data_IF_312941649719
#
_entry.id   IF_312941649719
#
_cell.length_a   1.000
_cell.length_b   1.000
_cell.length_c   1.000
_cell.angle_alpha   90.00
_cell.angle_beta   90.00
_cell.angle_gamma   90.00
#
_symmetry.space_group_name_H-M   'P 1'
#
loop_
_entity.id
_entity.type
_entity.pdbx_description
1 polymer ?
#
# COMPACT_ATOMS: atom_id res chain seq x y z
N UNK A 1 16.46 -15.53 -7.25
CA UNK A 1 16.25 -14.71 -6.43
C UNK A 1 14.45 -14.41 -6.50
N UNK A 2 14.13 -14.84 -5.52
CA UNK A 2 12.59 -15.14 -5.49
C UNK A 2 12.26 -13.68 -5.09
N UNK A 3 11.20 -13.78 -6.25
CA UNK A 3 10.35 -12.05 -5.58
C UNK A 3 9.32 -12.44 -5.22
N UNK A 4 9.09 -11.82 -4.05
CA UNK A 4 7.96 -11.69 -2.68
C UNK A 4 7.11 -10.34 -3.48
N UNK A 5 5.81 -10.59 -3.45
CA UNK A 5 5.05 -9.74 -4.00
C UNK A 5 4.77 -9.02 -2.43
N UNK A 6 5.32 -7.83 -2.39
CA UNK A 6 4.83 -6.17 -1.19
C UNK A 6 3.85 -6.19 -1.58
N UNK A 7 2.59 -5.99 -0.49
CA UNK A 7 1.33 -5.19 -0.79
C UNK A 7 1.80 -3.74 0.31
N UNK A 8 2.41 -3.16 -0.06
CA UNK A 8 2.57 -1.18 1.33
C UNK A 8 1.35 -0.55 0.86
N UNK A 9 0.21 -0.64 1.53
CA UNK A 9 -0.95 1.04 1.48
C UNK A 9 0.27 2.22 1.91
N UNK A 10 -0.60 3.01 1.29
CA UNK A 10 0.23 4.77 1.63
C UNK A 10 0.25 4.79 3.13
N UNK A 11 -0.96 4.18 4.23
CA UNK A 11 -0.97 4.58 5.52
C UNK A 11 0.02 4.03 6.58
N UNK A 12 0.19 2.57 5.40
CA UNK A 12 1.85 1.81 6.17
C UNK A 12 2.82 2.16 5.74
N UNK A 13 3.19 2.98 4.96
CA UNK A 13 4.32 3.65 4.66
C UNK A 13 4.80 5.08 5.39
N UNK A 14 3.37 5.34 6.35
CA UNK A 14 3.75 6.37 7.22
C UNK A 14 3.80 6.03 8.53
N UNK A 15 2.98 4.88 8.88
CA UNK A 15 3.21 4.41 10.05
C UNK A 15 4.39 3.88 10.46
N UNK A 16 5.21 3.11 8.90
CA UNK A 16 5.97 2.36 9.13
C UNK A 16 7.57 3.85 9.74
N UNK A 17 6.96 4.88 9.22
CA UNK A 17 8.08 5.89 9.56
C UNK A 17 7.80 6.26 11.18
N UNK A 18 7.05 5.81 11.75
CA UNK A 18 6.52 6.76 12.79
C UNK A 18 6.35 8.42 12.44
N UNK A 19 6.14 8.84 12.10
CA UNK A 19 5.17 10.34 11.59
C UNK A 19 4.04 10.35 11.68
N UNK A 20 3.39 9.33 12.03
CA UNK A 20 1.64 9.47 12.31
C UNK A 20 0.90 7.95 12.02
N UNK A 21 -0.67 8.08 12.22
CA UNK A 21 -1.18 7.04 11.89
C UNK A 21 -2.68 7.38 10.75
N UNK A 22 -2.58 6.48 9.70
CA UNK A 22 -3.99 6.89 8.75
C UNK A 22 -5.05 6.58 9.59
N UNK A 23 -5.94 7.33 9.02
CA UNK A 23 -7.66 7.93 9.99
C UNK A 23 -8.59 7.26 8.95
N UNK A 24 -9.59 7.74 9.01
CA UNK A 24 -11.05 7.97 8.30
C UNK A 24 -10.48 9.14 7.00
N UNK A 25 -9.79 10.09 7.53
CA UNK A 25 -10.31 11.12 7.22
C UNK A 25 -8.98 11.48 6.64
N UNK A 26 -8.11 11.01 6.89
CA UNK A 26 -6.57 11.13 6.28
C UNK A 26 -5.21 10.64 7.33
N UNK A 27 -4.04 11.42 7.49
CA UNK A 27 -3.03 11.38 8.00
C UNK A 27 -2.66 12.23 9.78
N UNK A 28 -2.98 11.44 10.41
CA UNK A 28 -2.47 12.29 11.73
C UNK A 28 -1.48 12.09 12.71
N UNK A 29 -0.56 13.13 13.24
CA UNK A 29 0.46 12.69 13.74
C UNK A 29 -0.18 12.05 14.93
N UNK A 30 0.81 10.89 15.42
CA UNK A 30 0.36 10.36 16.64
C UNK A 30 1.05 11.16 17.96
N UNK A 31 1.05 12.59 17.96
CA UNK A 31 1.89 13.42 19.16
C UNK A 31 1.65 12.70 20.38
N UNK A 32 3.26 11.77 20.50
CA UNK A 32 2.85 11.00 22.00
C UNK A 32 2.01 10.14 22.34
N UNK A 33 0.79 10.15 22.03
CA UNK A 33 -0.32 8.96 21.83
C UNK A 33 0.36 8.08 21.32
N UNK A 34 -0.24 7.05 22.21
CA UNK A 34 -0.39 5.07 21.55
C UNK A 34 -1.26 4.65 20.21
N UNK A 35 -0.48 4.33 19.26
CA UNK A 35 -1.30 3.61 18.08
C UNK A 35 -2.31 3.21 17.92
N UNK A 36 -3.00 2.13 19.09
CA UNK A 36 -3.72 1.36 19.45
C UNK A 36 -4.71 1.80 19.96
N UNK A 37 -4.48 3.09 20.59
CA UNK A 37 -5.67 4.41 20.94
C UNK A 37 -6.01 4.92 20.08
N UNK A 38 -5.33 5.93 19.30
CA UNK A 38 -5.91 6.38 17.74
C UNK A 38 -6.54 5.87 17.26
N UNK A 39 -6.00 3.98 16.85
CA UNK A 39 -6.77 3.52 16.09
C UNK A 39 -8.39 2.91 16.66
N UNK A 40 -8.41 2.82 17.81
CA UNK A 40 -9.95 2.26 18.22
C UNK A 40 -10.99 3.74 18.67
N UNK A 41 -10.53 5.43 18.37
CA UNK A 41 -11.31 5.90 18.28
C UNK A 41 -11.81 6.27 16.72
N UNK A 42 -11.48 5.13 15.84
CA UNK A 42 -11.78 5.46 14.24
C UNK A 42 -13.32 5.22 14.31
N UNK A 43 -13.60 5.30 13.29
CA UNK A 43 -15.03 4.64 12.89
C UNK A 43 -15.04 2.97 12.37
N UNK A 44 -15.91 2.35 12.68
CA UNK A 44 -16.30 0.66 12.75
C UNK A 44 -15.45 0.63 11.29
N UNK A 45 -16.38 0.92 9.81
CA UNK A 45 -15.79 1.20 9.25
C UNK A 45 -14.35 1.03 8.43
N UNK A 46 -13.41 2.40 9.17
CA UNK A 46 -12.51 2.08 8.86
C UNK A 46 -11.66 1.19 9.83
N UNK A 47 -11.89 0.81 10.77
CA UNK A 47 -11.31 -0.13 11.31
C UNK A 47 -11.50 -1.83 10.61
N UNK A 48 -12.64 -1.64 9.77
CA UNK A 48 -13.45 -3.00 8.73
C UNK A 48 -12.20 -3.04 8.17
N UNK A 49 -12.08 -1.76 7.13
CA UNK A 49 -11.19 -1.54 6.06
C UNK A 49 -9.86 -1.94 6.55
N UNK A 50 -9.03 -1.78 7.72
CA UNK A 50 -7.71 -1.93 8.55
C UNK A 50 -7.72 -3.24 8.53
N UNK A 51 -8.89 -4.22 9.18
CA UNK A 51 -8.08 -5.67 9.16
C UNK A 51 -8.64 -6.37 7.47
N UNK A 52 -9.70 -5.85 6.67
CA UNK A 52 -9.42 -6.71 5.55
C UNK A 52 -8.12 -6.25 4.40
N UNK A 53 -7.73 -4.91 4.75
CA UNK A 53 -6.24 -4.63 4.34
C UNK A 53 -5.28 -5.78 4.65
N UNK A 54 -4.99 -5.78 5.88
CA UNK A 54 -3.78 -6.32 6.45
C UNK A 54 -4.19 -8.23 6.39
N UNK A 55 -5.38 -8.68 5.78
CA UNK A 55 -5.91 -9.96 5.65
C UNK A 55 -5.55 -10.23 4.12
N UNK A 56 -5.70 -9.24 3.27
CA UNK A 56 -5.22 -9.06 1.67
C UNK A 56 -3.71 -9.31 1.86
N UNK A 57 -3.40 -8.26 2.27
CA UNK A 57 -1.53 -8.05 2.94
C UNK A 57 -0.96 -9.36 3.36
N UNK A 58 -1.66 -10.16 4.02
CA UNK A 58 -0.98 -11.46 4.40
C UNK A 58 -1.40 -12.63 3.12
N UNK A 59 -2.60 -12.69 2.74
CA UNK A 59 -2.47 -13.37 1.35
C UNK A 59 -1.58 -13.02 0.40
N UNK A 60 -1.66 -12.01 -0.09
CA UNK A 60 -0.44 -11.56 -1.00
C UNK A 60 0.96 -11.61 -0.88
N UNK A 61 1.17 -11.41 0.57
CA UNK A 61 2.46 -12.10 0.92
C UNK A 61 3.06 -13.89 0.67
N UNK A 62 1.96 -14.26 0.48
CA UNK A 62 2.11 -15.96 -0.05
C UNK A 62 2.23 -15.88 -1.60
N UNK A 63 1.52 -15.02 -2.38
CA UNK A 63 1.75 -15.00 -4.05
C UNK A 63 3.11 -15.37 -4.35
N UNK A 64 3.49 -16.42 -5.17
CA UNK A 64 4.74 -16.34 -5.93
C UNK A 64 4.31 -15.93 -6.97
N UNK A 65 4.61 -15.23 -7.74
CA UNK A 65 4.39 -14.86 -9.41
C UNK A 65 5.09 -15.89 -10.20
N UNK A 66 4.19 -16.84 -10.63
CA UNK A 66 4.61 -17.59 -11.91
C UNK A 66 4.92 -17.17 -12.81
N UNK A 67 4.45 -15.87 -13.28
CA UNK A 67 4.91 -15.18 -14.56
C UNK A 67 5.18 -13.88 -14.59
N UNK A 68 5.88 -12.74 -14.85
CA UNK A 68 5.42 -11.64 -14.69
C UNK A 68 7.56 -10.96 -14.12
N UNK A 69 7.83 -10.25 -15.34
CA UNK A 69 8.69 -8.89 -15.04
C UNK A 69 8.38 -7.98 -13.57
N UNK A 70 9.02 -7.43 -12.90
CA UNK A 70 8.66 -6.23 -11.59
C UNK A 70 8.84 -5.33 -12.74
N UNK A 71 7.86 -4.24 -12.10
CA UNK A 71 7.71 -3.34 -13.52
C UNK A 71 8.31 -1.45 -12.52
N UNK A 72 9.62 -0.99 -12.64
CA UNK A 72 9.49 0.34 -11.90
C UNK A 72 8.41 1.23 -12.67
N UNK A 73 8.68 2.31 -12.30
CA UNK A 73 7.31 3.85 -12.27
C UNK A 73 7.24 4.84 -11.25
N UNK A 74 5.65 5.42 -11.53
CA UNK A 74 5.51 6.55 -10.37
C UNK A 74 4.30 6.81 -10.37
N UNK A 75 3.69 7.25 -9.12
CA UNK A 75 2.17 6.99 -9.37
C UNK A 75 2.06 8.56 -10.11
N UNK A 76 0.81 9.02 -10.48
CA UNK A 76 0.95 10.02 -11.41
C UNK A 76 -0.82 10.30 -10.28
N UNK A 77 -0.87 11.78 -9.69
CA UNK A 77 -2.09 12.40 -9.52
C UNK A 77 -2.92 13.27 -10.60
N UNK A 78 -3.49 13.36 -10.93
CA UNK A 78 -4.44 14.14 -11.54
C UNK A 78 -5.64 13.88 -11.71
N UNK A 79 -6.75 15.18 -11.88
CA UNK A 79 -8.22 15.43 -11.87
C UNK A 79 -8.79 14.46 -10.52
N UNK A 80 -8.19 14.49 -9.48
CA UNK A 80 -9.12 13.45 -8.23
C UNK A 80 -8.77 12.05 -8.49
N UNK A 81 -7.85 11.50 -9.80
CA UNK A 81 -7.63 10.18 -9.97
C UNK A 81 -6.13 10.35 -9.66
N UNK A 82 -5.62 8.99 -8.93
CA UNK A 82 -4.60 8.48 -9.26
C UNK A 82 -4.23 7.49 -10.11
N UNK A 83 -3.05 7.12 -11.32
CA UNK A 83 -2.48 6.49 -12.04
C UNK A 83 -0.77 6.17 -11.62
N UNK A 84 -1.07 4.96 -11.93
CA UNK A 84 0.36 3.94 -12.00
C UNK A 84 1.13 4.74 -13.81
N UNK A 85 2.22 5.33 -13.94
CA UNK A 85 2.87 5.30 -14.98
C UNK A 85 4.26 4.20 -14.52
N UNK A 86 3.89 3.08 -15.33
CA UNK A 86 5.44 2.34 -15.70
C UNK A 86 6.71 3.20 -16.18
N UNK A 87 8.25 3.15 -15.85
CA UNK A 87 8.75 3.55 -16.61
C UNK A 87 9.30 3.05 -18.02
N UNK A 88 9.33 3.90 -18.66
CA UNK A 88 9.23 3.79 -20.64
C UNK A 88 10.49 2.54 -20.93
N UNK A 89 11.70 2.30 -20.01
CA UNK A 89 12.18 0.75 -19.95
C UNK A 89 11.90 -0.40 -19.72
N UNK A 90 10.60 -0.23 -18.73
CA UNK A 90 9.98 -1.52 -18.79
C UNK A 90 8.70 -2.10 -19.57
N UNK A 91 8.44 -0.87 -20.72
CA UNK A 91 7.06 -0.88 -21.61
C UNK A 91 7.93 -1.83 -22.78
N UNK A 92 9.08 -2.51 -22.80
CA UNK A 92 9.78 -2.72 -24.12
C UNK A 92 9.80 -4.58 -23.71
N UNK A 93 9.53 -5.29 -22.58
CA UNK A 93 9.27 -6.76 -22.64
C UNK A 93 8.14 -7.38 -22.75
N UNK A 94 7.32 -7.09 -24.00
CA UNK A 94 6.01 -7.34 -24.46
C UNK A 94 6.80 -9.24 -24.50
N UNK A 95 6.30 -10.22 -23.60
CA UNK A 95 6.00 -11.41 -23.89
C UNK A 95 6.05 -12.01 -25.63
N UNK A 96 7.20 -11.94 -25.92
CA UNK A 96 7.06 -12.72 -27.69
C UNK A 96 7.12 -14.34 -27.02
N UNK A 97 5.75 -14.62 -27.15
CA UNK A 97 5.62 -16.30 -27.26
C UNK A 97 6.39 -16.59 -28.18
#
# INVERSE_FOLDING_TARGET
METKVELNSWHELFERRGLGIGEHFGLTSLDSRNFYDVLAEQPHEHLRFRLRWYDARLAGSHLQLATGVPTSGKLTTGNRVAKWEADPKDQGHSLRQ
#
